data_IF_535702136415
#
_entry.id   IF_535702136415
#
_cell.length_a   1.000
_cell.length_b   1.000
_cell.length_c   1.000
_cell.angle_alpha   90.00
_cell.angle_beta   90.00
_cell.angle_gamma   90.00
#
_symmetry.space_group_name_H-M   'P 1'
#
loop_
_entity.id
_entity.type
_entity.pdbx_description
1 polymer ?
#
# COMPACT_ATOMS: atom_id res chain seq x y z
N UNK A 1 -0.31 1.57 -2.53
CA UNK A 1 -1.12 0.90 -0.81
C UNK A 1 -0.35 0.67 -0.50
N UNK A 2 -0.19 0.79 1.37
CA UNK A 2 0.79 0.39 1.99
C UNK A 2 0.18 0.66 3.58
N UNK A 3 0.52 -0.81 4.23
CA UNK A 3 0.49 -0.70 6.08
C UNK A 3 1.66 -1.17 6.28
N UNK A 4 1.12 -1.03 7.78
CA UNK A 4 2.47 -0.77 8.83
C UNK A 4 2.51 -2.55 9.12
N UNK A 5 1.17 -2.92 8.99
CA UNK A 5 1.75 -4.66 9.40
C UNK A 5 1.44 -5.35 8.37
N UNK A 6 2.05 -6.32 8.11
CA UNK A 6 1.71 -7.55 7.14
C UNK A 6 0.51 -8.26 7.13
N UNK A 7 -0.17 -8.60 6.55
CA UNK A 7 -1.10 -9.08 7.00
C UNK A 7 -2.87 -8.63 7.33
N UNK A 8 -2.44 -7.28 7.15
CA UNK A 8 -3.89 -6.55 7.31
C UNK A 8 -4.66 -6.33 5.89
N UNK A 9 -6.33 -6.34 6.43
CA UNK A 9 -7.31 -6.40 4.49
C UNK A 9 -6.89 -5.77 3.46
N UNK A 10 -6.45 -4.73 3.39
CA UNK A 10 -5.40 -3.80 2.34
C UNK A 10 -4.77 -4.17 1.76
N UNK A 11 -3.91 -5.14 2.39
CA UNK A 11 -3.01 -6.14 1.63
C UNK A 11 -3.33 -7.69 1.07
N UNK A 12 -4.43 -8.03 1.03
CA UNK A 12 -4.57 -9.21 1.39
C UNK A 12 -4.71 -10.11 -0.02
N UNK A 13 -4.59 -9.33 -1.07
CA UNK A 13 -4.23 -9.70 -2.59
C UNK A 13 -2.99 -10.08 -2.87
N UNK A 14 -1.89 -9.41 -1.75
CA UNK A 14 -0.61 -10.22 -2.01
C UNK A 14 0.32 -10.72 -2.95
N UNK A 15 0.07 -9.34 -3.62
CA UNK A 15 0.67 -9.23 -5.15
C UNK A 15 0.97 -7.66 -5.38
N UNK A 16 2.42 -7.20 -5.58
CA UNK A 16 3.17 -6.02 -5.65
C UNK A 16 3.74 -5.98 -7.23
N UNK A 17 3.19 -5.00 -8.07
CA UNK A 17 3.75 -4.81 -9.95
C UNK A 17 5.54 -3.85 -9.48
N UNK A 18 6.00 -3.96 -9.97
CA UNK A 18 7.70 -3.65 -10.14
C UNK A 18 7.19 -2.08 -10.08
N UNK A 19 6.08 -1.99 -10.63
CA UNK A 19 5.94 -0.39 -11.41
C UNK A 19 5.48 0.16 -9.60
N UNK A 20 4.83 -0.10 -8.97
CA UNK A 20 4.41 0.40 -7.88
C UNK A 20 4.91 0.13 -6.50
N UNK A 21 6.10 -0.69 -6.56
CA UNK A 21 7.21 -0.80 -5.74
C UNK A 21 8.19 0.39 -5.82
N UNK A 22 8.42 0.50 -7.01
CA UNK A 22 9.49 1.71 -7.50
C UNK A 22 8.44 3.14 -7.21
N UNK A 23 7.21 3.35 -7.36
CA UNK A 23 6.27 4.37 -6.87
C UNK A 23 6.40 4.38 -5.28
N UNK A 24 6.71 3.67 -4.71
CA UNK A 24 6.27 3.75 -3.48
C UNK A 24 8.04 4.16 -2.50
N UNK A 25 8.93 3.03 -3.22
CA UNK A 25 10.45 3.74 -2.93
C UNK A 25 10.82 5.14 -3.35
N UNK A 26 9.70 6.04 -4.71
CA UNK A 26 10.16 7.20 -4.87
C UNK A 26 9.31 8.24 -3.93
N UNK A 27 7.96 8.05 -3.08
CA UNK A 27 7.89 8.47 -2.71
C UNK A 27 7.96 8.27 -1.41
N UNK A 28 8.76 7.14 -0.32
CA UNK A 28 9.50 7.03 0.59
C UNK A 28 10.25 8.10 0.74
N UNK A 29 11.30 8.41 -0.26
CA UNK A 29 12.14 9.27 -0.22
C UNK A 29 11.73 10.88 0.74
N UNK A 30 10.90 11.42 0.68
CA UNK A 30 10.46 12.21 1.31
C UNK A 30 9.00 12.75 1.87
N UNK A 31 8.46 11.33 2.56
CA UNK A 31 7.75 10.73 4.11
C UNK A 31 8.13 10.65 5.07
N UNK A 32 8.61 11.28 6.04
CA UNK A 32 9.12 11.17 7.27
C UNK A 32 8.73 10.43 8.09
N UNK A 33 6.94 10.17 7.84
CA UNK A 33 6.42 9.10 8.12
C UNK A 33 6.57 7.68 8.46
N UNK A 34 7.32 7.69 7.17
CA UNK A 34 8.40 5.49 7.20
C UNK A 34 9.92 5.72 7.77
N UNK A 35 10.27 6.52 8.52
CA UNK A 35 11.62 6.41 9.05
C UNK A 35 11.48 5.57 10.27
N UNK A 36 12.52 4.11 10.10
CA UNK A 36 12.47 3.25 11.13
C UNK A 36 10.90 2.52 10.78
N UNK A 37 10.06 2.55 9.72
CA UNK A 37 9.19 1.63 9.82
C UNK A 37 9.79 0.51 8.98
N UNK A 38 9.06 -0.68 9.04
CA UNK A 38 9.00 -1.66 7.79
C UNK A 38 7.71 -1.91 7.13
N UNK A 39 7.32 -0.77 6.18
CA UNK A 39 5.38 -0.90 5.46
C UNK A 39 5.40 -1.87 4.49
N UNK A 40 4.69 -2.55 4.70
CA UNK A 40 4.59 -3.76 3.62
C UNK A 40 3.36 -3.00 2.79
N UNK A 41 3.15 -3.69 1.53
CA UNK A 41 2.77 -2.90 0.29
C UNK A 41 1.86 -3.88 -0.63
N UNK A 42 0.98 -3.36 -1.30
CA UNK A 42 0.24 -3.81 -2.49
C UNK A 42 -0.24 -2.76 -3.30
N UNK A 43 0.11 -3.46 -4.95
CA UNK A 43 -0.66 -2.76 -5.87
C UNK A 43 -1.86 -2.44 -5.72
N UNK A 44 -1.52 -0.82 -6.31
CA UNK A 44 -3.09 -0.30 -6.43
C UNK A 44 -4.39 -1.00 -6.78
N UNK A 45 -4.28 -1.59 -8.03
CA UNK A 45 -5.34 -1.96 -8.80
C UNK A 45 -5.35 -3.45 -8.39
N UNK A 46 -5.44 -3.70 -7.00
CA UNK A 46 -5.30 -5.25 -6.63
C UNK A 46 -6.86 -5.05 -6.36
N UNK A 47 -7.38 -6.42 -6.23
CA UNK A 47 -9.09 -6.54 -5.45
C UNK A 47 -9.01 -5.77 -4.31
N UNK A 48 -8.20 -6.08 -3.09
CA UNK A 48 -8.14 -5.74 -1.92
C UNK A 48 -7.69 -4.13 -1.76
N UNK A 49 -7.35 -3.70 -2.27
CA UNK A 49 -6.81 -1.95 -2.82
C UNK A 49 -7.55 -1.39 -3.38
N UNK A 50 -8.86 -2.10 -3.97
CA UNK A 50 -9.65 -1.16 -4.89
C UNK A 50 -11.13 -1.48 -4.18
N UNK A 51 -11.31 -2.07 -3.07
CA UNK A 51 -12.27 -1.97 -2.10
C UNK A 51 -12.02 -1.84 -1.19
N UNK A 52 -10.82 -1.39 -0.76
CA UNK A 52 -10.53 -0.23 0.21
C UNK A 52 -10.75 1.15 -0.04
N UNK A 53 -10.13 1.25 -1.03
CA UNK A 53 -10.20 3.02 -1.68
C UNK A 53 -12.01 3.15 -2.24
N UNK A 54 -13.02 1.55 -2.40
CA UNK A 54 -14.54 1.81 -2.91
C UNK A 54 -15.25 2.21 -1.00
N UNK A 55 -14.53 1.68 -0.20
CA UNK A 55 -15.40 1.72 1.39
C UNK A 55 -14.79 3.21 2.27
N UNK A 56 -13.45 3.84 1.41
CA UNK A 56 -12.98 5.37 2.06
C UNK A 56 -13.73 6.50 1.30
N UNK A 57 -14.34 6.10 -0.46
CA UNK A 57 -15.14 7.07 -0.87
C UNK A 57 -16.66 6.94 -0.80
N UNK A 58 -17.20 5.95 -0.29
CA UNK A 58 -18.46 5.58 -0.02
C UNK A 58 -19.02 6.08 1.57
N UNK A 59 -18.20 6.86 2.24
CA UNK A 59 -18.31 7.66 3.70
C UNK A 59 -18.43 9.15 3.36
#
# INVERSE_FOLDING_TARGET
MWSRHAGDPILASNRTRRVDFALFMVQALTDDALIREAPAIVAGNTPSALAHTAAATGR
#
